data_IF_861358402575
#
_entry.id   IF_861358402575
#
_cell.length_a   1.000
_cell.length_b   1.000
_cell.length_c   1.000
_cell.angle_alpha   90.00
_cell.angle_beta   90.00
_cell.angle_gamma   90.00
#
_symmetry.space_group_name_H-M   'P 1'
#
loop_
_entity.id
_entity.type
_entity.pdbx_description
1 polymer ?
#
# COMPACT_ATOMS: atom_id res chain seq x y z
N UNK A 1 -44.23 -9.39 38.65
CA UNK A 1 -42.94 -10.05 38.25
C UNK A 1 -42.93 -9.47 36.87
N UNK A 2 -41.19 -9.29 37.03
CA UNK A 2 -40.64 -8.33 35.93
C UNK A 2 -40.40 -9.07 34.73
N UNK A 3 -40.68 -8.39 34.19
CA UNK A 3 -39.96 -9.00 32.16
C UNK A 3 -38.85 -8.00 31.93
N UNK A 4 -37.54 -8.60 31.93
CA UNK A 4 -36.24 -8.55 31.94
C UNK A 4 -35.96 -8.18 29.64
N UNK A 5 -35.79 -7.63 29.77
CA UNK A 5 -35.25 -6.62 27.61
C UNK A 5 -34.17 -7.44 27.77
N UNK A 6 -34.15 -7.86 26.47
CA UNK A 6 -32.72 -8.15 25.67
C UNK A 6 -32.44 -7.27 24.97
N UNK A 7 -31.48 -6.56 26.04
CA UNK A 7 -30.30 -5.21 25.62
C UNK A 7 -29.06 -5.63 25.26
N UNK A 8 -28.92 -7.39 26.01
CA UNK A 8 -27.86 -7.88 25.32
C UNK A 8 -26.97 -8.14 24.98
N UNK A 9 -28.03 -8.88 23.53
CA UNK A 9 -27.92 -9.71 22.28
C UNK A 9 -26.96 -8.66 21.15
N UNK A 10 -27.62 -7.39 21.05
CA UNK A 10 -27.19 -6.86 20.23
C UNK A 10 -25.87 -5.91 20.29
N UNK A 11 -25.34 -5.97 21.51
CA UNK A 11 -24.41 -5.52 21.90
C UNK A 11 -23.32 -5.93 21.45
N UNK A 12 -23.33 -7.46 22.03
CA UNK A 12 -22.36 -8.68 21.37
C UNK A 12 -22.08 -8.70 19.43
N UNK A 13 -23.23 -9.06 19.26
CA UNK A 13 -22.99 -9.21 17.86
C UNK A 13 -22.31 -7.85 17.07
N UNK A 14 -22.58 -6.78 17.84
CA UNK A 14 -21.18 -5.49 17.23
C UNK A 14 -19.88 -5.44 17.17
N UNK A 15 -19.75 -6.38 18.84
CA UNK A 15 -18.23 -6.59 19.09
C UNK A 15 -17.68 -7.82 18.24
N UNK A 16 -18.43 -8.61 18.23
CA UNK A 16 -17.74 -9.65 17.11
C UNK A 16 -17.04 -9.31 16.15
N UNK A 17 -18.34 -8.34 15.04
CA UNK A 17 -18.04 -8.06 14.16
C UNK A 17 -16.57 -6.88 13.91
N UNK A 18 -16.48 -6.26 14.38
CA UNK A 18 -15.26 -5.52 14.93
C UNK A 18 -14.26 -6.27 15.01
N UNK A 19 -14.09 -7.01 16.12
CA UNK A 19 -13.15 -8.13 16.31
C UNK A 19 -12.52 -8.67 14.68
N UNK A 20 -13.31 -9.20 13.93
CA UNK A 20 -13.31 -9.76 12.96
C UNK A 20 -12.44 -8.51 11.84
N UNK A 21 -12.62 -7.34 11.88
CA UNK A 21 -12.67 -6.28 10.77
C UNK A 21 -11.43 -5.31 11.10
N UNK A 22 -10.91 -5.79 12.20
CA UNK A 22 -9.75 -5.11 12.80
C UNK A 22 -8.34 -6.03 13.20
N UNK A 23 -8.95 -7.24 13.60
CA UNK A 23 -7.97 -8.38 14.41
C UNK A 23 -7.67 -8.10 15.70
N UNK A 24 -8.58 -7.49 16.47
CA UNK A 24 -8.03 -7.11 17.97
C UNK A 24 -8.76 -8.08 18.55
N UNK A 25 -7.85 -8.77 19.44
CA UNK A 25 -8.01 -9.73 20.58
C UNK A 25 -8.48 -9.76 21.50
N UNK A 26 -8.78 -8.17 21.78
CA UNK A 26 -8.57 -7.96 23.26
C UNK A 26 -10.29 -7.20 23.39
N UNK A 27 -10.87 -7.75 23.75
CA UNK A 27 -12.66 -6.97 24.14
C UNK A 27 -12.19 -5.84 24.83
N UNK A 28 -11.77 -5.50 25.62
CA UNK A 28 -11.46 -4.38 26.29
C UNK A 28 -11.25 -2.90 25.63
N UNK A 29 -10.45 -3.22 24.66
CA UNK A 29 -10.49 -2.34 23.63
C UNK A 29 -11.81 -2.04 22.37
N UNK A 30 -12.51 -3.27 21.81
CA UNK A 30 -13.25 -2.70 21.34
C UNK A 30 -14.86 -2.20 22.03
N UNK A 31 -14.57 -1.92 22.84
CA UNK A 31 -15.47 -1.58 23.94
C UNK A 31 -15.22 -0.19 24.43
N UNK A 32 -13.43 0.18 24.46
CA UNK A 32 -12.84 2.02 24.29
C UNK A 32 -13.41 2.22 23.19
N UNK A 33 -12.99 1.71 22.18
CA UNK A 33 -13.58 2.53 20.81
C UNK A 33 -14.63 2.62 20.53
N UNK A 34 -16.20 2.02 20.83
CA UNK A 34 -17.13 1.93 20.83
C UNK A 34 -18.14 3.36 21.60
N UNK A 35 -17.10 3.32 22.95
CA UNK A 35 -17.55 4.27 23.90
C UNK A 35 -17.01 5.86 23.05
N UNK A 36 -15.44 5.36 22.39
CA UNK A 36 -14.98 6.57 21.71
C UNK A 36 -15.81 7.10 20.16
N UNK A 37 -16.12 6.35 19.27
CA UNK A 37 -16.91 6.51 18.48
C UNK A 37 -18.34 6.83 18.89
N UNK A 38 -19.29 6.11 19.75
CA UNK A 38 -20.89 7.16 19.72
C UNK A 38 -20.74 8.42 20.73
N UNK A 39 -19.74 8.95 21.70
CA UNK A 39 -19.50 9.90 21.68
C UNK A 39 -19.24 11.33 20.58
N UNK A 40 -19.25 10.93 19.55
CA UNK A 40 -18.96 11.82 18.37
C UNK A 40 -20.10 12.65 17.90
N UNK A 41 -21.06 13.16 18.49
CA UNK A 41 -22.06 13.98 18.18
C UNK A 41 -21.60 15.27 17.80
N UNK A 42 -20.45 15.68 16.86
CA UNK A 42 -19.91 17.03 17.08
C UNK A 42 -20.97 18.13 17.14
N UNK A 43 -21.33 18.85 18.06
CA UNK A 43 -21.42 20.20 17.96
C UNK A 43 -20.72 20.82 18.13
N UNK A 44 -19.98 21.73 16.51
CA UNK A 44 -19.84 22.46 16.48
C UNK A 44 -20.44 23.98 16.88
N UNK A 45 -19.13 24.10 17.67
CA UNK A 45 -20.06 25.53 18.99
C UNK A 45 -18.32 26.38 18.76
N UNK A 46 -18.01 27.98 18.15
CA UNK A 46 -17.00 28.52 18.78
C UNK A 46 -16.04 27.86 19.93
N UNK A 47 -15.09 27.72 19.54
CA UNK A 47 -13.86 27.59 20.58
C UNK A 47 -13.76 28.70 21.64
N UNK A 48 -14.52 28.70 22.64
CA UNK A 48 -14.35 29.70 23.73
C UNK A 48 -13.00 29.35 24.16
N UNK A 49 -12.17 30.87 24.67
CA UNK A 49 -10.88 30.51 24.90
C UNK A 49 -10.24 29.98 25.94
N UNK A 50 -11.66 29.40 27.29
CA UNK A 50 -11.68 28.72 28.38
C UNK A 50 -11.67 27.54 27.89
N UNK A 51 -12.67 27.01 26.89
CA UNK A 51 -12.90 25.79 26.77
C UNK A 51 -11.80 25.28 26.27
N UNK A 52 -10.99 25.78 25.03
CA UNK A 52 -9.38 25.44 24.23
C UNK A 52 -8.71 25.29 25.63
N UNK A 53 -8.90 25.82 26.58
CA UNK A 53 -7.29 25.76 27.54
C UNK A 53 -7.89 24.49 28.30
N UNK A 54 -9.23 24.20 28.18
CA UNK A 54 -9.81 23.09 29.32
C UNK A 54 -9.33 21.75 28.51
N UNK A 55 -9.75 22.04 26.91
CA UNK A 55 -9.28 20.59 26.31
C UNK A 55 -7.99 20.43 26.22
N UNK A 56 -7.25 21.47 26.15
CA UNK A 56 -5.76 21.22 25.69
C UNK A 56 -5.45 21.33 27.18
N UNK A 57 -5.41 21.71 28.83
CA UNK A 57 -5.11 21.15 29.61
C UNK A 57 -5.19 19.38 29.68
N UNK A 58 -6.97 18.90 29.35
CA UNK A 58 -7.30 17.57 29.49
C UNK A 58 -6.78 16.67 28.57
N UNK A 59 -5.92 16.86 27.38
CA UNK A 59 -5.55 16.03 26.53
C UNK A 59 -3.92 16.37 26.89
N UNK A 60 -3.36 17.30 27.17
CA UNK A 60 -2.16 16.97 27.88
C UNK A 60 -1.63 16.64 29.47
N UNK A 61 -3.14 16.74 29.91
CA UNK A 61 -2.88 15.77 31.26
C UNK A 61 -3.20 14.41 30.85
N UNK A 62 -3.71 13.79 29.98
CA UNK A 62 -3.62 12.88 29.29
C UNK A 62 -2.89 11.94 28.56
N UNK A 63 -2.16 12.78 28.53
CA UNK A 63 -0.70 12.03 27.67
C UNK A 63 0.31 11.58 28.60
N UNK A 64 -0.10 12.00 30.28
CA UNK A 64 0.72 11.41 31.34
C UNK A 64 0.40 10.50 32.00
N UNK A 65 -1.10 10.34 31.54
CA UNK A 65 -1.72 9.01 32.21
C UNK A 65 -1.76 7.54 31.13
N UNK A 66 -1.16 8.34 30.00
CA UNK A 66 -0.84 6.86 29.11
C UNK A 66 -0.16 6.21 29.52
N UNK A 67 -0.77 4.73 29.28
CA UNK A 67 0.08 3.48 29.58
C UNK A 67 1.52 3.69 29.24
N UNK A 68 2.29 2.28 29.65
CA UNK A 68 3.68 2.42 29.36
C UNK A 68 3.97 1.84 27.45
N UNK A 69 3.02 1.64 26.67
CA UNK A 69 2.93 0.76 25.40
C UNK A 69 3.01 2.10 24.46
N UNK A 70 2.34 3.25 24.67
CA UNK A 70 1.93 4.58 24.32
C UNK A 70 3.45 5.36 24.52
N UNK A 71 3.93 5.06 25.72
CA UNK A 71 5.32 5.71 25.62
C UNK A 71 6.62 5.29 24.86
N UNK A 72 6.32 4.24 24.29
CA UNK A 72 7.34 3.09 23.24
C UNK A 72 6.98 4.00 21.91
N UNK A 73 6.21 4.35 21.61
CA UNK A 73 6.13 4.64 20.33
C UNK A 73 6.87 5.92 19.41
N UNK A 74 8.34 5.59 19.36
CA UNK A 74 9.17 6.63 18.52
C UNK A 74 8.65 6.48 17.30
N UNK A 75 9.13 7.50 16.52
CA UNK A 75 9.09 7.80 15.12
C UNK A 75 9.84 6.59 14.50
N UNK A 76 10.73 6.01 15.38
CA UNK A 76 11.63 4.64 14.70
C UNK A 76 10.59 3.11 15.00
N UNK A 77 10.29 3.12 15.86
CA UNK A 77 9.11 2.09 16.10
C UNK A 77 7.32 1.93 15.03
N UNK A 78 7.00 3.23 15.01
CA UNK A 78 6.17 3.42 13.67
C UNK A 78 6.42 3.52 12.32
N UNK A 79 7.62 2.69 11.80
CA UNK A 79 8.07 2.54 10.72
C UNK A 79 7.28 1.71 10.01
N UNK A 80 5.72 2.21 9.16
CA UNK A 80 5.14 1.99 8.59
C UNK A 80 5.10 0.60 7.73
N UNK A 81 6.90 0.05 7.82
CA UNK A 81 7.07 -0.80 6.85
C UNK A 81 8.77 -1.08 6.60
N UNK A 82 9.39 -2.31 7.31
CA UNK A 82 10.75 -2.27 7.28
C UNK A 82 10.87 -2.88 5.76
N UNK A 83 11.30 -1.32 4.92
CA UNK A 83 11.87 -1.69 3.69
C UNK A 83 12.65 -2.57 3.32
N UNK A 84 12.68 -3.67 2.53
CA UNK A 84 13.79 -4.53 2.43
C UNK A 84 15.13 -3.90 1.83
N UNK A 85 15.06 -3.07 0.92
CA UNK A 85 15.98 -2.31 -0.44
C UNK A 85 15.90 -0.93 0.65
N UNK A 86 17.30 -1.01 0.28
CA UNK A 86 17.91 0.66 0.55
C UNK A 86 17.50 2.10 -0.22
N UNK A 87 17.29 3.12 -0.03
CA UNK A 87 16.50 4.08 -0.30
C UNK A 87 16.86 4.44 -1.84
N UNK A 88 18.28 4.03 -2.43
CA UNK A 88 19.04 4.37 -3.34
C UNK A 88 18.17 3.63 -5.00
N UNK A 89 18.03 1.89 -4.17
CA UNK A 89 17.23 0.88 -4.74
C UNK A 89 15.90 1.03 -5.20
N UNK A 90 15.31 1.75 -3.74
CA UNK A 90 13.78 2.00 -4.31
C UNK A 90 13.67 3.12 -5.29
N UNK A 91 14.86 4.58 -5.40
CA UNK A 91 14.46 5.02 -6.86
C UNK A 91 14.48 4.75 -7.64
N UNK A 92 15.92 3.80 -8.05
CA UNK A 92 15.84 3.02 -9.17
C UNK A 92 14.78 1.78 -9.29
N UNK A 93 14.63 1.16 -8.80
CA UNK A 93 13.23 -0.01 -9.05
C UNK A 93 11.78 1.05 -9.37
N UNK A 94 12.06 2.75 -8.56
CA UNK A 94 10.88 3.51 -9.22
C UNK A 94 11.13 3.76 -10.99
N UNK A 95 12.61 4.54 -11.26
CA UNK A 95 12.23 4.68 -12.27
C UNK A 95 12.60 3.37 -13.47
N UNK A 96 12.80 2.08 -13.11
CA UNK A 96 12.67 1.02 -14.00
C UNK A 96 11.43 0.95 -14.37
N UNK A 97 10.29 1.07 -13.17
CA UNK A 97 8.92 0.72 -12.96
C UNK A 97 8.40 1.97 -14.39
N UNK A 98 8.95 2.96 -14.27
CA UNK A 98 8.34 4.25 -15.02
C UNK A 98 8.53 3.88 -16.33
N UNK A 99 10.02 3.43 -16.72
CA UNK A 99 10.25 2.87 -17.90
C UNK A 99 9.60 1.92 -18.43
N UNK A 100 9.01 1.03 -17.59
CA UNK A 100 7.85 -0.16 -18.45
C UNK A 100 6.91 0.53 -18.75
N UNK A 101 5.98 1.15 -18.05
CA UNK A 101 4.68 1.73 -18.24
C UNK A 101 4.90 2.70 -17.55
N UNK A 102 5.40 3.83 -18.69
CA UNK A 102 5.84 5.42 -18.76
C UNK A 102 4.34 6.15 -18.41
N UNK A 103 4.71 7.45 -17.87
CA UNK A 103 2.60 8.08 -17.57
C UNK A 103 2.56 8.73 -19.41
N UNK A 104 1.57 8.64 -20.06
CA UNK A 104 0.99 9.31 -21.19
C UNK A 104 -0.12 10.13 -20.96
N UNK A 105 -1.45 9.72 -21.72
CA UNK A 105 -2.62 10.04 -21.46
C UNK A 105 -3.28 9.76 -19.96
N UNK A 106 -2.68 8.40 -19.77
CA UNK A 106 -2.80 7.41 -18.11
C UNK A 106 -1.72 7.86 -17.22
N UNK A 107 -2.15 7.39 -16.19
CA UNK A 107 -1.30 7.68 -15.43
C UNK A 107 -0.39 6.70 -15.21
N UNK A 108 1.25 6.51 -15.18
CA UNK A 108 2.35 5.59 -15.61
C UNK A 108 2.45 4.12 -13.98
N UNK A 109 2.91 3.62 -14.31
CA UNK A 109 2.99 2.62 -13.30
C UNK A 109 3.89 3.13 -11.90
N UNK A 110 4.82 4.11 -12.01
CA UNK A 110 4.60 4.99 -11.03
C UNK A 110 4.34 5.72 -10.07
N UNK A 111 3.26 6.64 -10.71
CA UNK A 111 2.43 7.11 -10.11
C UNK A 111 1.14 6.37 -9.53
N UNK A 112 1.07 5.12 -9.83
CA UNK A 112 0.32 4.42 -9.40
C UNK A 112 0.60 3.27 -8.63
N UNK A 113 2.11 3.66 -7.59
CA UNK A 113 2.66 3.09 -6.96
C UNK A 113 3.50 1.76 -7.09
N UNK A 114 3.66 1.68 -8.26
CA UNK A 114 3.66 -0.17 -8.74
C UNK A 114 5.22 -0.25 -7.72
N UNK A 115 5.94 0.22 -7.75
CA UNK A 115 7.23 0.22 -7.32
C UNK A 115 7.23 -0.32 -5.80
N UNK A 116 6.39 -0.02 -4.98
CA UNK A 116 5.82 0.26 -3.59
C UNK A 116 5.04 -1.22 -3.98
N UNK A 117 4.39 -1.88 -4.75
CA UNK A 117 3.76 -3.00 -5.17
C UNK A 117 4.93 -4.07 -5.21
N UNK A 118 5.57 -4.06 -5.56
CA UNK A 118 6.66 -5.25 -6.04
C UNK A 118 7.89 -5.13 -4.81
N UNK A 119 8.21 -4.01 -4.54
CA UNK A 119 8.70 -4.43 -2.66
C UNK A 119 7.82 -5.53 -2.18
N UNK A 120 6.65 -4.96 -1.78
CA UNK A 120 5.99 -5.38 -0.89
C UNK A 120 5.41 -6.82 -1.42
N UNK A 121 5.26 -7.65 -2.32
CA UNK A 121 4.86 -8.67 -3.09
C UNK A 121 6.17 -9.63 -2.91
N UNK A 122 7.67 -9.32 -3.19
CA UNK A 122 8.80 -9.62 -3.10
C UNK A 122 9.34 -9.80 -1.63
N UNK A 123 8.42 -9.14 -0.55
CA UNK A 123 9.60 -9.37 0.87
C UNK A 123 8.75 -9.97 1.29
N UNK A 124 7.14 -9.91 1.06
CA UNK A 124 5.83 -11.28 1.21
C UNK A 124 5.55 -12.40 0.57
N UNK A 125 6.71 -12.66 -0.50
CA UNK A 125 5.26 -14.09 -1.04
C UNK A 125 6.72 -14.53 -1.87
N UNK A 126 8.18 -13.71 -2.19
CA UNK A 126 9.24 -14.59 -2.34
C UNK A 126 10.22 -15.10 -1.48
N UNK A 127 11.20 -15.92 -1.96
CA UNK A 127 12.21 -16.68 -0.85
C UNK A 127 13.60 -15.44 -1.21
N UNK A 128 14.37 -16.00 -0.15
CA UNK A 128 15.40 -14.88 -0.20
C UNK A 128 16.75 -14.53 -1.22
N UNK A 129 16.20 -16.15 -2.14
CA UNK A 129 17.41 -15.75 -3.63
C UNK A 129 16.62 -15.10 -4.50
N UNK A 130 14.87 -14.54 -4.98
CA UNK A 130 14.55 -13.72 -5.44
C UNK A 130 14.41 -12.44 -5.11
N UNK A 131 14.62 -11.73 -2.98
CA UNK A 131 14.84 -11.02 -2.97
C UNK A 131 16.42 -10.52 -3.11
N UNK A 132 17.15 -11.43 -3.65
CA UNK A 132 18.54 -11.00 -3.55
C UNK A 132 18.36 -10.82 -5.00
N UNK A 133 17.62 -11.57 -5.87
CA UNK A 133 17.73 -11.25 -7.51
C UNK A 133 17.31 -10.08 -7.59
N UNK A 134 16.35 -9.78 -7.25
CA UNK A 134 15.89 -7.67 -7.23
C UNK A 134 16.99 -6.80 -6.75
N UNK A 135 17.76 -7.30 -5.57
CA UNK A 135 18.64 -5.82 -5.13
C UNK A 135 20.20 -6.11 -5.87
N UNK A 136 20.10 -7.38 -6.44
CA UNK A 136 21.64 -7.43 -6.75
C UNK A 136 21.27 -6.65 -8.38
N UNK A 137 19.82 -7.27 -8.58
CA UNK A 137 19.76 -6.54 -10.39
C UNK A 137 19.68 -4.98 -10.42
N UNK A 138 18.66 -4.29 -9.56
CA UNK A 138 18.99 -2.94 -8.95
C UNK A 138 20.68 -2.40 -9.06
N UNK A 139 20.87 -2.56 -8.33
CA UNK A 139 22.30 -2.53 -8.46
C UNK A 139 23.32 -2.61 -9.73
N UNK A 140 23.25 -3.71 -10.48
CA UNK A 140 23.78 -4.26 -11.84
C UNK A 140 22.92 -3.08 -12.70
N UNK A 141 21.62 -2.67 -12.63
CA UNK A 141 21.25 -1.95 -13.10
C UNK A 141 21.74 -0.43 -13.77
N UNK A 142 21.92 0.32 -12.29
CA UNK A 142 22.57 1.25 -11.73
C UNK A 142 23.98 1.31 -12.60
N UNK A 143 24.67 0.54 -12.32
CA UNK A 143 26.33 0.17 -12.49
C UNK A 143 26.55 -0.01 -14.31
N UNK A 144 25.37 -0.90 -14.91
CA UNK A 144 25.74 -0.93 -16.25
C UNK A 144 25.19 0.60 -16.69
N UNK A 145 24.05 1.38 -16.29
CA UNK A 145 23.73 2.68 -16.83
C UNK A 145 25.23 3.88 -16.35
N UNK A 146 25.81 3.45 -15.43
CA UNK A 146 27.19 4.28 -15.05
C UNK A 146 27.89 4.27 -16.66
N UNK A 147 28.39 2.79 -16.56
CA UNK A 147 29.29 2.40 -17.53
C UNK A 147 28.81 2.71 -18.70
N UNK A 148 27.16 2.99 -19.32
CA UNK A 148 27.24 2.78 -20.64
C UNK A 148 27.15 4.45 -21.29
N UNK A 149 26.53 5.42 -20.04
CA UNK A 149 25.93 6.53 -20.35
C UNK A 149 26.94 7.65 -18.97
N UNK A 150 27.56 7.30 -18.31
CA UNK A 150 28.18 7.67 -16.99
C UNK A 150 27.38 8.50 -16.42
N UNK A 151 25.79 7.80 -15.95
CA UNK A 151 25.17 8.44 -14.92
C UNK A 151 24.63 7.18 -14.19
N UNK A 152 24.02 7.48 -12.97
CA UNK A 152 22.96 6.43 -12.46
C UNK A 152 21.86 6.38 -13.50
N UNK A 153 20.54 5.06 -13.49
CA UNK A 153 19.65 4.95 -14.67
C UNK A 153 18.77 6.17 -14.10
N UNK A 154 18.43 5.84 -12.79
CA UNK A 154 17.18 7.60 -13.33
C UNK A 154 17.42 8.24 -13.63
N UNK A 155 19.09 8.64 -13.88
CA UNK A 155 19.48 10.53 -14.65
C UNK A 155 19.77 9.73 -16.13
N UNK A 156 19.54 8.76 -16.42
CA UNK A 156 19.27 8.81 -17.90
C UNK A 156 17.80 9.27 -18.90
N UNK A 157 18.09 9.60 -19.86
CA UNK A 157 17.08 9.48 -20.39
C UNK A 157 15.73 9.00 -21.01
N UNK A 158 14.68 8.99 -21.23
CA UNK A 158 13.42 7.87 -22.06
C UNK A 158 14.05 6.61 -22.39
N UNK A 159 15.06 7.10 -23.69
CA UNK A 159 15.55 6.11 -24.38
C UNK A 159 16.95 5.66 -24.07
N UNK A 160 17.34 6.71 -23.39
CA UNK A 160 19.03 4.79 -22.83
C UNK A 160 18.50 4.49 -21.56
N UNK A 161 17.44 4.64 -20.75
CA UNK A 161 17.07 3.87 -19.94
C UNK A 161 16.11 2.54 -20.85
N UNK A 162 15.65 2.71 -21.98
CA UNK A 162 14.68 1.93 -22.08
C UNK A 162 15.87 0.75 -23.31
N UNK A 163 16.49 1.32 -24.05
CA UNK A 163 17.53 0.84 -24.62
C UNK A 163 18.42 -0.49 -23.49
N UNK A 164 19.16 0.37 -22.24
CA UNK A 164 19.34 -0.27 -21.72
C UNK A 164 18.75 -1.81 -21.16
N UNK A 165 17.65 -1.25 -20.62
CA UNK A 165 16.48 -2.35 -19.98
C UNK A 165 16.00 -3.48 -21.25
N UNK A 166 15.92 -3.31 -22.50
CA UNK A 166 16.03 -4.07 -23.92
C UNK A 166 17.39 -5.12 -23.72
N UNK A 167 18.71 -3.98 -23.95
CA UNK A 167 19.98 -4.83 -23.73
C UNK A 167 19.94 -6.00 -22.83
N UNK A 168 19.67 -5.38 -21.71
CA UNK A 168 19.13 -6.43 -19.97
C UNK A 168 18.41 -7.55 -20.27
N UNK A 169 17.18 -7.38 -20.86
CA UNK A 169 16.21 -8.55 -21.47
C UNK A 169 17.26 -9.25 -22.51
N UNK A 170 18.13 -9.57 -23.38
CA UNK A 170 18.55 -9.66 -24.50
C UNK A 170 19.58 -10.25 -24.52
N UNK A 171 20.47 -9.87 -23.32
CA UNK A 171 21.39 -10.72 -22.80
C UNK A 171 21.87 -12.17 -22.39
N UNK A 172 22.85 -12.58 -22.57
CA UNK A 172 23.20 -13.74 -22.25
C UNK A 172 23.47 -13.95 -20.78
N UNK A 173 23.66 -12.69 -19.60
CA UNK A 173 23.82 -12.89 -18.42
C UNK A 173 22.70 -13.30 -17.64
N UNK A 174 22.79 -14.68 -16.89
CA UNK A 174 21.84 -14.80 -16.24
C UNK A 174 20.94 -14.07 -14.84
N UNK A 175 22.29 -13.44 -14.69
CA UNK A 175 21.17 -12.12 -13.50
C UNK A 175 20.70 -11.06 -14.21
N UNK A 176 21.15 -10.63 -15.31
CA UNK A 176 20.44 -10.04 -16.68
C UNK A 176 19.03 -9.82 -16.27
N UNK A 177 19.09 -11.70 -17.20
CA UNK A 177 18.00 -11.92 -17.87
C UNK A 177 17.06 -12.20 -16.71
N UNK A 178 17.16 -12.80 -15.21
CA UNK A 178 16.45 -13.52 -14.07
C UNK A 178 15.92 -11.78 -13.31
N UNK A 179 16.89 -10.64 -13.60
CA UNK A 179 16.11 -9.63 -12.68
C UNK A 179 14.94 -9.23 -13.84
N UNK A 180 15.60 -9.04 -14.93
CA UNK A 180 13.93 -8.65 -16.04
C UNK A 180 13.02 -9.49 -16.30
N UNK A 181 12.91 -10.50 -16.09
CA UNK A 181 11.91 -11.70 -16.10
C UNK A 181 11.25 -11.86 -14.59
N UNK A 182 11.81 -11.22 -13.51
CA UNK A 182 11.17 -11.40 -12.32
C UNK A 182 10.41 -9.48 -12.15
N UNK A 183 11.24 -8.21 -12.44
CA UNK A 183 10.66 -7.33 -12.49
C UNK A 183 9.73 -6.91 -13.27
N UNK A 184 9.70 -7.28 -14.41
CA UNK A 184 8.89 -6.84 -15.75
C UNK A 184 7.45 -7.24 -15.45
N UNK A 185 7.13 -8.34 -15.59
CA UNK A 185 5.86 -8.97 -15.17
C UNK A 185 5.51 -8.16 -14.12
N UNK A 186 5.89 -8.32 -12.81
CA UNK A 186 5.29 -7.81 -11.73
C UNK A 186 5.06 -6.52 -11.84
N UNK A 187 5.95 -5.97 -12.48
CA UNK A 187 5.40 -4.45 -12.89
C UNK A 187 4.04 -4.42 -13.69
N UNK A 188 3.76 -5.44 -14.98
CA UNK A 188 2.45 -5.31 -15.67
C UNK A 188 1.33 -5.84 -14.94
N UNK A 189 1.49 -7.08 -14.10
CA UNK A 189 0.39 -7.01 -12.93
C UNK A 189 0.10 -6.28 -11.85
N UNK A 190 1.49 -5.34 -11.19
CA UNK A 190 0.87 -4.32 -9.98
C UNK A 190 0.02 -3.21 -11.37
N UNK A 191 0.58 -2.44 -12.18
CA UNK A 191 -0.17 -1.35 -13.17
C UNK A 191 -1.56 -1.96 -13.14
N UNK A 192 -1.75 -3.37 -13.79
CA UNK A 192 -3.39 -4.20 -14.38
C UNK A 192 -4.30 -4.27 -13.19
N UNK A 193 -3.70 -4.25 -11.59
CA UNK A 193 -4.57 -4.71 -11.08
C UNK A 193 -4.60 -3.64 -10.13
N UNK A 194 -3.99 -2.25 -10.26
CA UNK A 194 -4.17 -1.26 -10.06
C UNK A 194 -6.09 -0.83 -10.03
N UNK A 195 -6.00 0.12 -8.89
CA UNK A 195 -7.73 0.67 -8.95
C UNK A 195 -8.12 1.57 -10.21
N UNK A 196 -7.18 2.33 -10.24
CA UNK A 196 -7.43 3.22 -11.43
C UNK A 196 -7.46 2.48 -12.98
N UNK A 197 -6.62 1.52 -12.95
CA UNK A 197 -6.38 0.58 -14.50
C UNK A 197 -7.78 -0.40 -14.48
N UNK A 198 -8.12 -1.10 -13.57
CA UNK A 198 -9.29 -1.46 -13.39
C UNK A 198 -10.72 -1.12 -13.60
N UNK A 199 -10.91 0.42 -12.97
CA UNK A 199 -11.81 1.17 -12.80
C UNK A 199 -12.23 2.22 -14.47
N UNK A 200 -11.12 2.70 -15.21
CA UNK A 200 -11.03 3.96 -16.04
C UNK A 200 -10.94 3.28 -17.50
N UNK A 201 -9.84 1.77 -17.39
CA UNK A 201 -9.58 1.25 -18.46
C UNK A 201 -10.11 -0.01 -19.14
N UNK A 202 -9.87 -0.83 -18.10
CA UNK A 202 -10.81 -2.17 -18.35
C UNK A 202 -12.00 -2.22 -18.19
N UNK A 203 -12.67 -1.30 -17.17
CA UNK A 203 -13.97 -1.50 -16.47
C UNK A 203 -14.39 -2.78 -15.95
N UNK A 204 -13.61 -3.15 -15.28
CA UNK A 204 -13.50 -4.39 -14.34
C UNK A 204 -15.16 -5.12 -13.40
N UNK A 205 -16.02 -5.95 -13.85
CA UNK A 205 -17.14 -5.83 -13.07
C UNK A 205 -16.72 -6.90 -12.27
N UNK A 206 -17.25 -6.56 -10.60
CA UNK A 206 -16.69 -7.67 -9.54
C UNK A 206 -17.46 -8.73 -9.37
N UNK A 207 -19.06 -8.16 -10.45
CA UNK A 207 -19.68 -9.59 -10.32
C UNK A 207 -20.41 -9.02 -12.01
N UNK A 208 -20.25 -9.93 -12.60
CA UNK A 208 -20.63 -10.12 -13.75
C UNK A 208 -22.16 -9.89 -13.71
N UNK A 209 -22.64 -9.14 -14.58
CA UNK A 209 -23.92 -8.74 -14.38
C UNK A 209 -25.22 -9.99 -13.83
N UNK A 210 -26.64 -8.60 -14.07
CA UNK A 210 -27.86 -10.31 -13.44
C UNK A 210 -27.39 -11.30 -14.83
N UNK A 211 -28.53 -12.14 -14.73
CA UNK A 211 -29.28 -13.13 -15.53
C UNK A 211 -30.20 -12.80 -15.86
N UNK A 212 -30.02 -12.14 -17.53
CA UNK A 212 -30.89 -11.52 -18.34
C UNK A 212 -31.47 -12.47 -19.06
N UNK A 213 -32.98 -13.66 -18.01
CA UNK A 213 -33.40 -14.89 -19.19
C UNK A 213 -34.36 -14.59 -20.19
N UNK A 214 -34.60 -13.43 -20.46
CA UNK A 214 -35.40 -13.22 -21.85
C UNK A 214 -35.01 -12.34 -22.46
N UNK A 215 -34.01 -12.18 -23.34
CA UNK A 215 -33.42 -11.46 -24.63
C UNK A 215 -33.71 -12.04 -25.80
N UNK A 216 -34.29 -11.17 -26.23
CA UNK A 216 -34.58 -11.23 -28.40
C UNK A 216 -33.52 -11.60 -28.66
N UNK A 217 -33.55 -12.89 -29.29
CA UNK A 217 -33.03 -13.42 -29.91
C UNK A 217 -32.77 -13.39 -31.66
N UNK A 218 -31.90 -12.23 -32.26
CA UNK A 218 -32.24 -11.93 -33.47
C UNK A 218 -31.94 -13.07 -34.84
N UNK A 219 -32.86 -13.64 -35.58
CA UNK A 219 -32.68 -14.72 -36.43
C UNK A 219 -32.45 -13.97 -37.32
#
# INVERSE_FOLDING_TARGET
MGTTRPSGLIREVLIDRLFVLFGWSDRRIVRIFEKFLLNKKLNAASVERRNALKTLAGALGGLVALPGWATGWTAESVQLTKSFLPADQIETLAAVVDTIIPATDTPGAKELNVSQFIQKVVADCYDKAAQDALSNGLVLTNDLAQKAYGKPFGGGDATQRTDLLKQMEQSTEPAQATFIKLVKPLTIRGYLNSEYVMTNLTHYEFIPGHYHGCVPVKK
#
